data_IF_431112685132
#
_entry.id   IF_431112685132
#
_cell.length_a   1.000
_cell.length_b   1.000
_cell.length_c   1.000
_cell.angle_alpha   90.00
_cell.angle_beta   90.00
_cell.angle_gamma   90.00
#
_symmetry.space_group_name_H-M   'P 1'
#
loop_
_entity.id
_entity.type
_entity.pdbx_description
1 polymer ?
#
# COMPACT_ATOMS: atom_id res chain seq x y z
N UNK A 1 -17.37 -1.26 24.31
CA UNK A 1 -17.39 -2.22 24.07
C UNK A 1 -16.63 -3.04 25.11
N UNK A 2 -15.99 -4.02 25.60
CA UNK A 2 -14.45 -4.78 26.45
C UNK A 2 -13.32 -4.45 25.22
N UNK A 3 -11.99 -3.94 25.94
CA UNK A 3 -10.85 -4.06 25.09
C UNK A 3 -10.20 -5.48 25.27
N UNK A 4 -9.51 -6.46 24.66
CA UNK A 4 -8.67 -7.46 25.04
C UNK A 4 -7.22 -6.88 24.46
N UNK A 5 -6.45 -7.70 25.56
CA UNK A 5 -4.93 -7.38 25.38
C UNK A 5 -3.88 -8.03 24.79
N UNK A 6 -2.94 -8.04 24.14
CA UNK A 6 -1.70 -8.63 24.20
C UNK A 6 -0.71 -8.14 24.61
N UNK A 7 0.67 -8.83 25.18
CA UNK A 7 1.48 -8.69 25.53
C UNK A 7 2.70 -8.78 25.65
N UNK A 8 4.12 -8.36 25.73
CA UNK A 8 5.02 -8.98 25.77
C UNK A 8 5.60 -8.87 24.68
N UNK A 9 5.68 -7.75 23.61
CA UNK A 9 6.17 -7.82 22.23
C UNK A 9 6.93 -6.51 22.43
N UNK A 10 7.48 -5.38 21.26
CA UNK A 10 7.50 -3.82 20.86
C UNK A 10 6.86 -3.63 19.40
N UNK A 11 5.84 -2.68 19.72
CA UNK A 11 4.95 -2.48 18.80
C UNK A 11 4.81 -0.67 19.05
N UNK A 12 5.02 0.24 18.21
CA UNK A 12 4.85 1.29 18.07
C UNK A 12 3.50 1.73 16.91
N UNK A 13 2.74 1.24 17.21
CA UNK A 13 1.27 1.12 16.20
C UNK A 13 1.08 2.70 15.71
N UNK A 14 1.20 4.03 15.89
CA UNK A 14 1.08 5.60 16.18
C UNK A 14 2.44 5.74 15.15
N UNK A 15 3.34 5.31 14.81
CA UNK A 15 4.28 5.61 13.24
C UNK A 15 4.00 4.03 12.91
N UNK A 16 4.11 2.81 12.63
CA UNK A 16 3.99 1.51 11.96
C UNK A 16 2.76 1.97 10.93
N UNK A 17 1.42 2.21 11.58
CA UNK A 17 0.04 2.62 10.91
C UNK A 17 -0.06 4.08 10.04
N UNK A 18 1.04 4.67 10.30
CA UNK A 18 1.40 6.29 9.18
C UNK A 18 2.20 6.66 8.74
N UNK A 19 3.65 5.48 8.71
CA UNK A 19 4.89 5.63 7.84
C UNK A 19 4.66 5.19 6.35
N UNK A 20 3.45 4.66 5.75
CA UNK A 20 3.02 4.63 4.54
C UNK A 20 3.39 3.26 4.73
N UNK A 21 3.39 2.24 5.28
CA UNK A 21 3.43 0.90 5.04
C UNK A 21 2.27 0.46 4.54
N UNK A 22 0.96 0.97 5.53
CA UNK A 22 -0.25 0.75 4.88
C UNK A 22 -1.54 1.97 4.83
N UNK A 23 -1.81 2.02 3.95
CA UNK A 23 -3.15 3.36 3.80
C UNK A 23 -5.02 3.29 4.18
N UNK A 24 -4.80 1.55 4.84
CA UNK A 24 -6.46 1.70 5.18
C UNK A 24 -6.70 2.09 6.62
N UNK A 25 -5.82 2.19 7.63
CA UNK A 25 -6.06 2.41 8.93
C UNK A 25 -6.76 4.16 9.14
N UNK A 26 -7.46 4.17 9.43
CA UNK A 26 -8.39 5.19 9.98
C UNK A 26 -7.99 5.88 11.83
N UNK A 27 -7.58 6.78 11.87
CA UNK A 27 -7.29 7.17 13.00
C UNK A 27 -8.54 8.19 13.76
N UNK A 28 -8.89 7.94 14.77
CA UNK A 28 -9.54 8.61 15.35
C UNK A 28 -8.89 9.12 16.49
N UNK A 29 -8.87 10.41 16.09
CA UNK A 29 -7.97 11.18 17.32
C UNK A 29 -8.52 11.86 18.54
N UNK A 30 -9.74 11.34 18.55
CA UNK A 30 -10.27 12.28 19.82
C UNK A 30 -10.31 10.70 20.92
N UNK A 31 -10.48 9.71 20.51
CA UNK A 31 -10.39 8.53 21.05
C UNK A 31 -9.07 7.40 21.24
N UNK A 32 -8.34 8.11 20.34
CA UNK A 32 -6.61 7.57 19.76
C UNK A 32 -7.02 6.00 19.68
N UNK A 33 -7.77 5.67 18.61
CA UNK A 33 -8.42 5.17 18.43
C UNK A 33 -8.00 3.94 17.01
N UNK A 34 -7.55 3.14 16.26
CA UNK A 34 -7.15 3.10 15.05
C UNK A 34 -8.18 1.69 14.46
N UNK A 35 -8.58 1.83 13.20
CA UNK A 35 -9.55 0.78 12.83
C UNK A 35 -9.18 0.76 11.42
N UNK A 36 -9.84 -0.62 11.35
CA UNK A 36 -9.38 -1.84 9.38
C UNK A 36 -10.51 -2.12 9.24
N UNK A 37 -11.54 -1.61 8.41
CA UNK A 37 -11.98 -2.83 7.75
C UNK A 37 -11.66 -4.22 6.92
N UNK A 38 -12.07 -5.84 7.71
CA UNK A 38 -11.47 -6.97 6.34
C UNK A 38 -12.54 -7.29 5.95
N UNK A 39 -12.60 -8.58 5.17
CA UNK A 39 -13.93 -8.58 4.79
C UNK A 39 -15.03 -9.22 5.84
N UNK A 40 -14.88 -9.55 6.53
CA UNK A 40 -16.19 -10.03 7.71
C UNK A 40 -16.19 -9.16 8.98
N UNK A 41 -15.00 -8.26 9.49
CA UNK A 41 -15.01 -7.45 10.76
C UNK A 41 -14.41 -6.28 10.61
N UNK A 42 -14.59 -5.38 11.42
CA UNK A 42 -13.54 -4.20 11.57
C UNK A 42 -12.61 -4.45 12.67
N UNK A 43 -11.69 -4.55 12.66
CA UNK A 43 -10.32 -4.33 14.20
C UNK A 43 -10.12 -3.08 14.26
N UNK A 44 -9.93 -2.87 15.69
CA UNK A 44 -10.07 -1.36 16.28
C UNK A 44 -8.89 -1.80 17.23
N UNK A 45 -7.92 -0.94 16.91
CA UNK A 45 -6.59 -1.00 17.91
C UNK A 45 -6.38 0.28 18.71
N UNK A 46 -6.00 -0.10 20.03
CA UNK A 46 -5.44 0.99 20.97
C UNK A 46 -4.26 1.03 21.80
N UNK A 47 -3.23 1.85 21.73
CA UNK A 47 -2.19 1.63 22.27
C UNK A 47 -1.55 2.49 23.24
N UNK A 48 -1.59 2.53 24.66
CA UNK A 48 -0.85 3.15 25.56
C UNK A 48 0.67 3.79 25.60
N UNK A 49 0.97 2.29 25.18
CA UNK A 49 2.50 2.19 25.21
C UNK A 49 3.34 1.11 24.80
N UNK A 50 4.38 0.61 23.85
CA UNK A 50 4.74 0.08 22.63
C UNK A 50 4.75 -1.37 23.38
N UNK A 51 4.70 -2.01 24.84
CA UNK A 51 4.55 -3.47 25.21
C UNK A 51 3.55 -4.21 25.23
N UNK A 52 2.24 -3.06 25.45
CA UNK A 52 0.82 -3.51 24.96
C UNK A 52 0.52 -3.60 24.09
N UNK A 53 -0.73 -4.16 23.86
CA UNK A 53 -1.51 -3.36 22.21
C UNK A 53 -3.26 -4.05 22.77
N UNK A 54 -3.88 -3.19 23.21
CA UNK A 54 -6.03 -3.05 22.91
C UNK A 54 -6.38 -3.55 21.99
N UNK A 55 -6.91 -4.48 21.59
CA UNK A 55 -7.45 -4.80 20.86
C UNK A 55 -8.96 -4.99 20.67
N UNK A 56 -10.35 -4.65 19.99
CA UNK A 56 -11.63 -5.30 19.78
C UNK A 56 -11.66 -5.30 18.36
N UNK A 57 -13.01 -6.35 17.65
CA UNK A 57 -13.82 -6.21 16.69
C UNK A 57 -15.07 -6.13 16.55
N UNK A 58 -15.59 -5.59 15.54
CA UNK A 58 -16.96 -5.70 15.03
C UNK A 58 -17.61 -6.58 14.05
N UNK A 59 -18.18 -7.59 13.47
CA UNK A 59 -18.44 -8.40 14.95
C UNK A 59 -17.12 -8.88 15.66
N UNK A 60 -17.41 -9.27 16.87
CA UNK A 60 -15.97 -9.99 18.24
C UNK A 60 -15.63 -11.43 17.95
N UNK A 61 -14.73 -11.33 17.39
CA UNK A 61 -13.96 -12.56 17.70
C UNK A 61 -12.70 -12.88 18.27
N UNK A 62 -12.80 -13.29 19.69
CA UNK A 62 -11.27 -13.33 20.10
C UNK A 62 -9.61 -13.99 19.50
N UNK A 63 -10.31 -15.38 19.18
CA UNK A 63 -9.09 -16.11 18.94
C UNK A 63 -8.55 -15.56 17.11
N UNK A 64 -9.97 -15.44 16.12
CA UNK A 64 -9.35 -14.82 15.11
C UNK A 64 -8.83 -13.45 14.74
N UNK A 65 -8.91 -12.55 15.94
CA UNK A 65 -8.83 -11.14 16.05
C UNK A 65 -7.26 -11.27 16.62
N UNK A 66 -6.95 -11.99 18.17
CA UNK A 66 -5.43 -12.10 18.13
C UNK A 66 -4.78 -13.10 17.08
N UNK A 67 -5.26 -14.18 16.01
CA UNK A 67 -4.54 -14.48 14.85
C UNK A 67 -4.06 -13.80 14.09
N UNK A 68 -5.00 -12.58 13.58
CA UNK A 68 -4.51 -12.02 12.70
C UNK A 68 -3.88 -10.60 12.81
N UNK A 69 -3.96 -10.19 14.21
CA UNK A 69 -2.54 -9.38 14.83
C UNK A 69 -1.54 -9.82 15.06
N UNK A 70 -1.39 -10.98 15.24
CA UNK A 70 0.10 -11.32 15.52
C UNK A 70 0.52 -11.70 14.04
N UNK A 71 -0.65 -12.01 12.86
CA UNK A 71 0.49 -12.42 11.74
C UNK A 71 0.36 -11.09 10.93
N UNK A 72 -0.53 -10.16 11.14
CA UNK A 72 -0.70 -8.79 10.30
C UNK A 72 0.50 -8.00 10.66
N UNK A 73 0.98 -7.83 12.38
CA UNK A 73 2.35 -7.51 12.09
C UNK A 73 3.42 -7.80 12.92
N UNK A 74 3.50 -9.34 12.30
CA UNK A 74 4.65 -10.40 13.04
C UNK A 74 5.13 -10.17 13.78
N UNK A 75 3.89 -10.75 15.42
CA UNK A 75 4.44 -10.26 16.57
C UNK A 75 5.44 -11.36 17.32
N UNK A 76 5.46 -12.28 16.36
CA UNK A 76 6.69 -13.44 16.60
C UNK A 76 7.93 -13.37 16.65
N UNK A 77 8.06 -12.31 15.90
CA UNK A 77 9.42 -11.67 15.46
C UNK A 77 10.10 -11.04 16.57
N UNK A 78 10.92 -10.93 17.20
CA UNK A 78 11.37 -10.37 18.03
C UNK A 78 12.30 -9.10 17.61
N UNK A 79 11.69 -8.04 17.35
CA UNK A 79 12.40 -6.77 16.82
C UNK A 79 13.56 -6.20 17.61
N UNK A 80 13.51 -6.35 18.92
CA UNK A 80 14.79 -6.02 19.97
C UNK A 80 16.07 -6.59 19.52
N UNK A 81 16.07 -8.02 18.73
CA UNK A 81 17.00 -8.38 18.63
C UNK A 81 17.63 -8.06 16.98
N UNK A 82 16.84 -7.98 16.51
CA UNK A 82 16.79 -7.18 15.05
C UNK A 82 17.95 -5.39 15.26
N UNK A 83 17.06 -4.72 15.86
CA UNK A 83 17.39 -3.43 16.67
C UNK A 83 18.66 -3.57 16.93
N UNK A 84 19.22 -4.53 17.27
CA UNK A 84 20.84 -4.98 18.90
C UNK A 84 21.64 -5.65 17.34
N UNK A 85 21.20 -6.21 16.58
CA UNK A 85 22.03 -6.50 15.11
C UNK A 85 22.25 -5.09 14.47
N UNK A 86 21.34 -4.81 14.09
CA UNK A 86 21.73 -3.57 12.92
C UNK A 86 22.40 -2.42 13.76
N UNK A 87 22.30 -2.30 14.90
CA UNK A 87 22.70 -1.15 15.75
C UNK A 87 24.61 -1.83 15.96
N UNK A 88 24.76 -3.04 16.14
CA UNK A 88 25.85 -3.42 16.42
C UNK A 88 26.73 -3.24 14.75
N UNK A 89 26.21 -3.72 13.45
CA UNK A 89 26.57 -3.43 12.46
C UNK A 89 26.90 -2.08 11.70
N UNK A 90 25.75 -1.01 11.93
CA UNK A 90 25.48 0.67 11.44
C UNK A 90 25.62 1.36 12.88
N UNK A 91 26.53 2.28 12.83
CA UNK A 91 26.54 3.14 13.75
C UNK A 91 25.42 4.34 13.39
N UNK A 92 24.64 4.62 12.15
CA UNK A 92 23.68 5.76 11.60
C UNK A 92 22.06 5.17 12.58
N UNK A 93 22.54 3.83 12.10
CA UNK A 93 21.16 3.17 12.68
C UNK A 93 20.85 2.96 14.26
N UNK A 94 22.23 2.91 14.58
CA UNK A 94 22.22 2.79 16.68
C UNK A 94 22.10 4.34 16.83
N UNK A 95 22.72 5.13 16.15
CA UNK A 95 22.01 6.61 16.36
C UNK A 95 20.96 7.21 16.88
N UNK A 96 19.71 6.65 15.68
CA UNK A 96 17.98 6.55 15.48
C UNK A 96 17.62 5.85 16.57
N UNK A 97 17.97 4.59 16.90
CA UNK A 97 17.50 3.82 18.10
C UNK A 97 18.29 4.08 19.25
N UNK A 98 19.06 5.08 19.54
CA UNK A 98 19.40 5.83 21.19
C UNK A 98 18.22 6.96 21.15
N UNK A 99 17.53 7.41 20.53
CA UNK A 99 16.79 8.24 20.85
C UNK A 99 15.70 7.90 21.31
N UNK A 100 15.08 6.49 21.40
CA UNK A 100 13.95 5.58 21.66
C UNK A 100 12.87 6.11 20.72
N UNK A 101 12.75 7.26 20.02
CA UNK A 101 11.54 7.52 19.09
C UNK A 101 11.21 6.62 18.33
N UNK A 102 11.88 5.88 17.83
CA UNK A 102 11.72 4.59 16.28
C UNK A 102 11.93 3.19 16.92
N UNK A 103 11.66 3.30 18.23
CA UNK A 103 11.22 2.02 18.79
C UNK A 103 9.85 1.57 18.05
N UNK A 104 10.42 -0.58 18.28
CA UNK A 104 8.65 -1.25 17.75
C UNK A 104 8.23 -0.42 16.30
N UNK A 105 9.43 -0.33 15.55
CA UNK A 105 8.72 -0.24 13.78
C UNK A 105 9.27 -1.49 13.60
N UNK A 106 7.49 -2.20 13.25
CA UNK A 106 7.77 -3.41 12.53
C UNK A 106 7.91 -3.30 11.02
N UNK A 107 7.24 -4.07 10.07
CA UNK A 107 6.90 -4.84 8.74
C UNK A 107 5.65 -5.10 9.26
N UNK A 108 3.85 -4.43 8.27
CA UNK A 108 3.02 -5.52 7.77
C UNK A 108 2.75 -6.22 7.16
N UNK A 109 2.46 -7.40 7.45
CA UNK A 109 1.68 -8.60 6.46
C UNK A 109 0.90 -8.10 5.57
N UNK A 110 0.60 -7.27 5.42
CA UNK A 110 -0.65 -7.47 4.28
C UNK A 110 -1.20 -8.30 3.35
N UNK A 111 -2.61 -8.24 3.07
CA UNK A 111 -3.19 -8.87 2.31
C UNK A 111 -2.30 -8.24 0.83
N UNK A 112 -1.75 -9.19 -0.28
CA UNK A 112 -1.42 -8.79 -1.19
C UNK A 112 -1.67 -8.36 -2.47
N UNK A 113 -2.95 -8.12 -2.15
CA UNK A 113 -3.91 -7.46 -3.52
C UNK A 113 -4.34 -6.47 -3.13
N UNK A 114 -4.64 -6.12 -1.66
CA UNK A 114 -4.54 -4.67 -1.27
C UNK A 114 -3.06 -3.84 -1.14
N UNK A 115 -2.58 -4.61 -1.27
CA UNK A 115 -0.66 -4.32 -0.84
C UNK A 115 -0.37 -3.88 -2.51
N UNK A 116 -0.61 -4.81 -3.36
CA UNK A 116 -0.45 -4.55 -4.79
C UNK A 116 -1.24 -3.04 -5.80
N UNK A 117 -2.39 -3.08 -5.30
CA UNK A 117 -3.23 -1.95 -5.72
C UNK A 117 -3.09 -0.66 -4.87
N UNK A 118 -2.62 -0.55 -3.37
CA UNK A 118 -2.14 0.23 -3.02
C UNK A 118 -1.26 1.12 -3.23
N UNK A 119 0.11 0.19 -3.86
CA UNK A 119 1.41 0.28 -4.16
C UNK A 119 1.38 0.75 -5.74
N UNK A 120 0.56 0.42 -6.26
CA UNK A 120 0.30 1.01 -8.05
C UNK A 120 -0.56 2.77 -7.58
N UNK A 121 -1.01 3.26 -6.58
CA UNK A 121 -1.64 3.98 -6.22
C UNK A 121 -0.56 4.56 -5.35
N UNK A 122 0.38 4.47 -5.11
CA UNK A 122 1.50 5.32 -4.37
C UNK A 122 2.55 5.99 -4.95
N UNK A 123 2.70 5.19 -6.72
CA UNK A 123 3.76 6.10 -7.53
C UNK A 123 3.55 7.58 -7.90
N UNK A 124 4.85 8.39 -7.46
CA UNK A 124 4.41 9.72 -7.50
C UNK A 124 3.87 10.41 -7.03
N UNK A 125 3.02 10.24 -6.01
CA UNK A 125 2.11 10.45 -4.83
C UNK A 125 2.54 10.60 -3.47
N UNK A 126 1.94 11.28 -2.27
CA UNK A 126 2.03 11.36 -1.03
C UNK A 126 0.68 10.64 -0.17
N UNK A 127 1.06 9.83 1.23
CA UNK A 127 0.80 9.16 2.43
C UNK A 127 -0.96 9.82 1.88
N UNK A 128 -1.45 11.29 2.22
CA UNK A 128 -2.25 11.85 2.28
C UNK A 128 -3.20 11.26 1.40
N UNK A 129 -2.45 11.71 0.01
CA UNK A 129 -3.65 11.26 -1.28
C UNK A 129 -3.60 9.94 -1.40
N UNK A 130 -2.97 9.18 -0.51
CA UNK A 130 -3.25 7.71 -1.40
C UNK A 130 -3.72 6.96 -0.47
N UNK A 131 -3.78 7.62 0.65
CA UNK A 131 -5.05 6.96 1.72
C UNK A 131 -6.28 7.24 1.18
N UNK A 132 -6.82 8.95 0.93
CA UNK A 132 -7.85 9.51 -0.03
C UNK A 132 -8.70 8.55 -1.20
N UNK A 133 -7.27 8.11 -1.75
CA UNK A 133 -7.67 7.39 -3.14
C UNK A 133 -8.06 5.96 -2.46
N UNK A 134 -7.95 5.35 -1.26
CA UNK A 134 -7.89 4.03 -1.16
C UNK A 134 -9.00 3.78 -0.29
N UNK A 135 -9.27 5.12 0.49
CA UNK A 135 -10.80 5.59 1.16
C UNK A 135 -11.55 4.71 -0.16
N UNK A 136 -11.56 5.93 -0.77
CA UNK A 136 -12.46 6.43 -2.23
C UNK A 136 -12.80 5.04 -3.16
N UNK A 137 -11.81 4.03 -3.29
CA UNK A 137 -11.59 2.67 -3.81
C UNK A 137 -12.66 1.93 -3.05
N UNK A 138 -12.46 1.82 -1.82
CA UNK A 138 -13.63 0.70 -0.98
C UNK A 138 -14.34 1.15 -0.86
N UNK A 139 -15.04 2.67 -0.60
CA UNK A 139 -16.37 2.73 -0.47
C UNK A 139 -17.21 3.02 -1.69
N UNK A 140 -16.28 2.89 -3.19
CA UNK A 140 -17.10 3.21 -4.14
C UNK A 140 -17.27 1.27 -4.55
N UNK A 141 -16.49 0.18 -4.41
CA UNK A 141 -16.33 -0.77 -4.85
C UNK A 141 -16.86 -1.80 -4.19
N UNK A 142 -16.65 -1.46 -2.79
CA UNK A 142 -17.43 -2.78 -1.73
C UNK A 142 -18.58 -2.40 -0.67
N UNK A 143 -19.33 -3.06 -0.33
CA UNK A 143 -20.47 -2.88 0.59
C UNK A 143 -19.79 -2.42 2.02
N UNK A 144 -20.20 -2.38 2.66
CA UNK A 144 -20.24 -1.88 3.96
C UNK A 144 -20.16 -2.75 5.43
N UNK A 145 -19.81 -3.18 6.12
CA UNK A 145 -19.72 -4.14 7.33
C UNK A 145 -21.08 -3.86 7.88
N UNK A 146 -21.83 -3.70 8.26
CA UNK A 146 -23.30 -4.00 8.82
C UNK A 146 -23.42 -1.99 8.98
N UNK A 147 -23.96 -1.83 10.45
CA UNK A 147 -24.03 -0.39 10.97
C UNK A 147 -23.44 -0.10 11.58
N UNK A 148 -22.07 0.09 11.43
CA UNK A 148 -20.84 1.11 12.03
C UNK A 148 -20.74 2.64 11.96
N UNK A 149 -20.80 2.96 12.98
CA UNK A 149 -20.53 4.63 13.10
C UNK A 149 -19.61 4.92 12.05
N UNK A 150 -20.01 5.98 11.59
CA UNK A 150 -18.46 6.50 10.22
C UNK A 150 -17.41 6.77 10.88
N UNK A 151 -17.14 7.26 12.31
CA UNK A 151 -15.61 7.05 12.61
C UNK A 151 -14.66 5.65 12.65
N UNK A 152 -14.96 4.87 12.27
CA UNK A 152 -14.45 3.44 12.19
C UNK A 152 -14.52 2.56 10.93
N UNK A 153 -13.77 2.47 10.20
CA UNK A 153 -13.09 2.17 8.91
C UNK A 153 -14.24 0.83 8.71
N UNK A 154 -15.56 1.25 7.78
CA UNK A 154 -16.10 0.08 7.71
C UNK A 154 -16.51 -0.96 6.12
N UNK A 155 -15.88 -0.12 5.43
CA UNK A 155 -15.57 -0.67 3.81
C UNK A 155 -14.16 -1.25 3.38
N UNK A 156 -14.69 -2.97 2.99
CA UNK A 156 -13.37 -3.88 2.59
C UNK A 156 -12.96 -3.40 1.50
N UNK A 157 -11.62 -4.23 1.48
CA UNK A 157 -11.06 -3.84 0.29
C UNK A 157 -11.71 -4.43 -0.94
N UNK A 158 -11.74 -3.93 -1.85
CA UNK A 158 -12.84 -4.74 -3.01
C UNK A 158 -11.59 -5.59 -3.35
N UNK A 159 -12.53 -6.74 -4.32
CA UNK A 159 -12.10 -8.35 -4.90
C UNK A 159 -11.66 -7.78 -5.86
N UNK A 160 -10.79 -8.41 -6.80
CA UNK A 160 -10.26 -8.00 -7.88
C UNK A 160 -11.49 -7.84 -8.84
N UNK A 161 -12.46 -9.12 -8.88
CA UNK A 161 -13.52 -9.06 -9.74
C UNK A 161 -14.23 -7.52 -9.83
N UNK A 162 -14.31 -7.01 -8.98
CA UNK A 162 -15.06 -5.75 -8.42
C UNK A 162 -14.47 -4.01 -9.11
N UNK A 163 -12.80 -4.84 -9.50
CA UNK A 163 -12.03 -4.09 -9.91
C UNK A 163 -11.60 -3.99 -11.61
N UNK A 164 -12.32 -5.24 -12.17
CA UNK A 164 -12.15 -5.73 -13.78
C UNK A 164 -12.83 -5.60 -14.50
N UNK A 165 -14.40 -3.96 -14.45
CA UNK A 165 -15.40 -4.18 -14.61
C UNK A 165 -15.09 -3.30 -15.85
N UNK A 166 -15.48 -2.69 -17.06
CA UNK A 166 -14.92 -2.07 -18.15
C UNK A 166 -15.51 -0.56 -17.71
N UNK A 167 -16.16 -0.36 -16.67
CA UNK A 167 -16.42 0.93 -16.44
C UNK A 167 -15.45 1.59 -15.20
N UNK A 168 -14.81 0.61 -15.19
CA UNK A 168 -14.07 0.86 -13.55
C UNK A 168 -12.75 1.85 -14.45
N UNK A 169 -12.11 1.76 -15.00
CA UNK A 169 -10.89 2.95 -15.30
C UNK A 169 -11.79 4.33 -15.01
N UNK A 170 -12.92 4.61 -15.93
CA UNK A 170 -13.19 6.09 -15.74
C UNK A 170 -14.19 6.25 -14.65
N UNK A 171 -14.43 5.58 -13.72
CA UNK A 171 -14.80 5.49 -12.32
C UNK A 171 -13.92 5.95 -11.98
N UNK A 172 -12.54 5.21 -11.48
CA UNK A 172 -11.76 5.21 -10.74
C UNK A 172 -10.85 6.92 -10.96
N UNK A 173 -11.11 7.23 -12.41
CA UNK A 173 -10.55 8.24 -13.28
C UNK A 173 -11.58 9.64 -12.22
N UNK A 174 -12.70 9.49 -12.44
CA UNK A 174 -13.65 10.45 -11.52
C UNK A 174 -13.28 10.48 -10.17
N UNK A 175 -12.60 9.69 -9.43
CA UNK A 175 -12.56 9.35 -8.16
C UNK A 175 -11.25 10.30 -7.62
N UNK A 176 -10.46 10.52 -9.16
CA UNK A 176 -8.78 11.45 -8.61
C UNK A 176 -7.74 10.43 -8.91
N UNK A 177 -7.78 9.10 -9.68
CA UNK A 177 -6.77 8.30 -9.64
C UNK A 177 -6.24 8.65 -10.72
N UNK A 178 -6.36 9.69 -11.43
CA UNK A 178 -5.33 10.01 -12.82
C UNK A 178 -5.07 8.99 -13.51
N UNK A 179 -3.60 9.11 -14.30
CA UNK A 179 -3.37 8.30 -15.30
C UNK A 179 -2.72 6.29 -14.34
N UNK A 180 -3.64 6.51 -12.79
CA UNK A 180 -3.31 5.17 -12.17
C UNK A 180 -4.42 4.55 -12.22
N UNK A 181 -5.73 5.24 -13.11
CA UNK A 181 -6.74 4.30 -13.06
C UNK A 181 -7.18 3.36 -14.02
N UNK A 182 -6.33 4.11 -14.79
CA UNK A 182 -5.74 2.41 -16.07
C UNK A 182 -4.93 1.56 -15.35
N UNK A 183 -4.20 1.46 -14.55
CA UNK A 183 -3.01 0.80 -14.10
C UNK A 183 -3.86 -0.55 -13.04
N UNK A 184 -5.16 0.19 -12.11
CA UNK A 184 -5.60 -0.67 -10.72
C UNK A 184 -6.80 -1.59 -12.19
N UNK A 185 -7.37 -1.00 -13.12
CA UNK A 185 -8.09 -1.46 -13.91
C UNK A 185 -7.50 -3.16 -14.98
N UNK A 186 -6.59 -2.66 -15.33
CA UNK A 186 -5.71 -3.63 -16.19
C UNK A 186 -4.96 -4.94 -15.62
N UNK A 187 -4.53 -4.33 -14.17
CA UNK A 187 -3.83 -5.35 -13.22
C UNK A 187 -5.71 -6.31 -12.94
N UNK A 188 -6.26 -5.59 -12.50
CA UNK A 188 -7.42 -6.54 -12.01
C UNK A 188 -7.96 -7.11 -13.32
N UNK A 189 -8.16 -7.13 -14.42
CA UNK A 189 -8.39 -7.26 -15.65
C UNK A 189 -7.65 -8.65 -15.74
N UNK A 190 -6.04 -8.41 -15.90
CA UNK A 190 -5.36 -9.41 -16.21
C UNK A 190 -5.46 -10.27 -15.77
N UNK A 191 -5.52 -10.19 -14.06
CA UNK A 191 -5.57 -11.48 -13.28
C UNK A 191 -6.83 -12.32 -13.10
N UNK A 192 -7.71 -11.70 -13.41
CA UNK A 192 -9.32 -12.18 -13.57
C UNK A 192 -8.97 -13.06 -15.12
N UNK A 193 -8.66 -12.79 -16.17
CA UNK A 193 -8.25 -13.40 -16.85
C UNK A 193 -7.39 -14.22 -17.01
N UNK A 194 -6.15 -14.38 -16.53
CA UNK A 194 -5.44 -15.29 -16.06
C UNK A 194 -5.94 -16.41 -15.08
N UNK A 195 -6.36 -16.31 -14.11
CA UNK A 195 -6.86 -17.02 -13.11
C UNK A 195 -8.38 -17.69 -12.67
N UNK A 196 -9.45 -16.73 -13.33
CA UNK A 196 -11.00 -17.23 -14.04
C UNK A 196 -11.78 -16.30 -12.49
N UNK A 197 -11.06 -16.65 -10.91
CA UNK A 197 -11.95 -16.34 -10.13
C UNK A 197 -11.12 -15.57 -8.77
N UNK A 198 -11.90 -14.62 -7.85
CA UNK A 198 -11.23 -14.08 -6.77
C UNK A 198 -10.15 -15.01 -5.66
N UNK A 199 -11.57 -15.80 -5.94
CA UNK A 199 -10.00 -17.54 -4.69
C UNK A 199 -8.97 -17.77 -5.30
N UNK A 200 -8.70 -18.04 -6.75
CA UNK A 200 -7.59 -18.55 -7.38
C UNK A 200 -6.79 -17.20 -7.55
N UNK A 201 -7.55 -15.75 -7.58
CA UNK A 201 -6.37 -14.89 -8.12
C UNK A 201 -5.60 -14.49 -6.26
N UNK A 202 -6.71 -14.85 -5.06
CA UNK A 202 -5.68 -14.73 -3.85
C UNK A 202 -5.21 -15.99 -3.54
N UNK A 203 -5.02 -17.25 -3.86
CA UNK A 203 -4.35 -17.93 -3.81
C UNK A 203 -3.11 -17.84 -4.72
N UNK A 204 -2.78 -17.53 -5.66
CA UNK A 204 -1.68 -17.19 -6.36
C UNK A 204 -1.00 -16.38 -5.94
N UNK A 205 -1.33 -14.92 -5.78
CA UNK A 205 -1.03 -13.92 -4.97
C UNK A 205 -0.08 -14.31 -3.43
N UNK A 206 -1.04 -15.00 -2.94
CA UNK A 206 -0.35 -15.55 -1.26
C UNK A 206 0.52 -16.84 -1.96
N UNK A 207 0.60 -17.07 -2.52
CA UNK A 207 1.56 -18.38 -2.86
C UNK A 207 2.49 -17.78 -3.49
N UNK A 208 2.78 -16.69 -3.37
CA UNK A 208 3.80 -15.73 -3.92
C UNK A 208 4.98 -15.40 -2.70
N UNK A 209 4.36 -15.80 -1.56
CA UNK A 209 5.25 -15.69 -0.51
C UNK A 209 6.03 -17.00 -0.03
N UNK A 210 5.98 -18.02 -0.87
CA UNK A 210 6.70 -19.36 -0.53
C UNK A 210 7.95 -19.08 -1.72
N UNK A 211 7.64 -18.15 -2.25
CA UNK A 211 8.69 -18.14 -3.73
C UNK A 211 9.87 -17.26 -3.39
N UNK A 212 11.01 -17.13 -3.97
CA UNK A 212 12.05 -16.43 -3.86
C UNK A 212 12.08 -15.44 -4.49
N UNK A 213 13.25 -14.23 -3.79
CA UNK A 213 12.99 -13.14 -4.67
C UNK A 213 12.99 -12.68 -6.02
N UNK A 214 14.18 -13.88 -6.20
CA UNK A 214 14.19 -13.66 -7.92
C UNK A 214 12.86 -14.23 -8.25
N UNK A 215 12.28 -14.82 -7.91
CA UNK A 215 11.00 -15.68 -8.94
C UNK A 215 9.88 -14.81 -8.73
N UNK A 216 9.44 -13.85 -7.43
CA UNK A 216 8.58 -12.94 -7.06
C UNK A 216 8.58 -11.87 -7.89
N UNK A 217 9.71 -11.14 -8.38
CA UNK A 217 9.78 -9.99 -8.82
C UNK A 217 9.37 -9.43 -10.26
N UNK A 218 10.28 -10.40 -11.11
CA UNK A 218 9.40 -10.23 -12.54
C UNK A 218 7.52 -10.93 -12.44
N UNK A 219 7.33 -11.60 -11.86
CA UNK A 219 5.90 -11.93 -11.59
C UNK A 219 5.12 -10.65 -10.97
N UNK A 220 5.52 -9.54 -10.02
CA UNK A 220 5.20 -8.42 -9.88
C UNK A 220 5.47 -7.24 -11.09
N UNK A 221 6.66 -7.36 -11.57
CA UNK A 221 6.46 -6.55 -12.96
C UNK A 221 6.46 -6.78 -14.17
N UNK A 222 5.73 -7.28 -14.63
CA UNK A 222 4.80 -7.86 -15.74
C UNK A 222 3.65 -7.20 -15.35
N UNK A 223 2.51 -6.74 -14.50
CA UNK A 223 1.80 -5.75 -14.18
C UNK A 223 1.78 -4.56 -14.69
N UNK A 224 1.11 -4.19 -15.03
CA UNK A 224 0.86 -2.47 -15.94
C UNK A 224 0.90 -1.32 -14.49
N UNK A 225 1.56 -0.69 -14.10
CA UNK A 225 2.22 0.24 -13.50
C UNK A 225 3.30 -0.12 -12.15
N UNK A 226 3.52 -1.78 -12.17
CA UNK A 226 4.42 -1.82 -11.17
C UNK A 226 6.14 -1.56 -11.61
N UNK A 227 6.73 -1.04 -11.40
CA UNK A 227 7.90 -0.66 -11.76
C UNK A 227 8.61 -1.24 -10.12
N UNK A 228 10.37 -1.40 -10.71
CA UNK A 228 10.68 -2.03 -9.49
C UNK A 228 10.86 -1.48 -7.59
N UNK A 229 10.26 -0.40 -7.54
CA UNK A 229 10.08 -0.01 -6.54
C UNK A 229 8.56 -0.36 -5.58
N UNK A 230 7.92 -0.29 -6.95
CA UNK A 230 6.05 -0.80 -5.98
C UNK A 230 6.35 -2.88 -6.18
N UNK A 231 7.39 -3.15 -6.88
CA UNK A 231 7.57 -4.79 -7.26
C UNK A 231 8.06 -4.83 -5.53
N UNK A 232 9.01 -4.36 -4.97
CA UNK A 232 10.03 -3.54 -4.05
C UNK A 232 9.05 -4.13 -2.57
N UNK A 233 8.14 -2.42 -2.19
CA UNK A 233 7.38 -2.71 -1.36
C UNK A 233 6.41 -3.45 -1.47
N UNK A 234 5.65 -4.37 -2.60
CA UNK A 234 4.59 -5.63 -1.78
C UNK A 234 5.45 -6.73 -1.93
N UNK A 235 6.53 -7.02 -1.97
CA UNK A 235 7.46 -8.08 -1.64
C UNK A 235 7.76 -7.97 -0.45
N UNK A 236 7.72 -6.86 0.39
CA UNK A 236 8.51 -6.38 1.50
C UNK A 236 7.40 -6.50 2.38
N UNK A 237 6.37 -6.21 2.54
CA UNK A 237 5.03 -5.71 2.98
C UNK A 237 3.85 -6.29 2.98
N UNK A 238 3.85 -7.70 1.90
CA UNK A 238 2.61 -8.68 1.60
C UNK A 238 3.52 -10.02 1.44
N UNK A 239 4.51 -10.29 0.63
CA UNK A 239 5.11 -11.52 0.35
C UNK A 239 6.38 -12.05 1.07
N UNK A 240 6.47 -11.50 1.90
CA UNK A 240 7.82 -11.97 3.28
C UNK A 240 9.10 -12.23 2.87
N UNK A 241 9.26 -11.07 1.94
CA UNK A 241 10.26 -10.82 1.11
C UNK A 241 11.33 -9.64 1.92
N UNK A 242 11.55 -10.07 2.96
CA UNK A 242 12.40 -9.04 4.05
C UNK A 242 13.67 -8.25 3.89
N UNK A 243 14.39 -8.97 3.17
CA UNK A 243 15.44 -8.23 2.63
C UNK A 243 15.07 -7.12 1.51
N UNK A 244 13.66 -7.05 0.76
CA UNK A 244 13.56 -6.12 0.04
C UNK A 244 13.80 -4.68 0.55
N UNK A 245 14.02 -3.70 -1.01
CA UNK A 245 14.54 -2.74 -0.30
C UNK A 245 13.79 -1.81 -1.32
N UNK A 246 12.76 -0.69 -1.14
CA UNK A 246 12.04 -0.34 -1.89
C UNK A 246 12.83 1.35 -2.28
N UNK A 247 13.60 1.21 -2.99
CA UNK A 247 14.63 2.49 -3.25
C UNK A 247 13.82 3.14 -3.83
N UNK A 248 13.38 4.66 -3.07
CA UNK A 248 12.91 5.70 -3.57
C UNK A 248 13.63 6.98 -3.54
N UNK A 249 12.96 8.01 -3.65
CA UNK A 249 13.93 9.81 -3.55
C UNK A 249 13.76 9.51 -2.10
N UNK A 250 13.44 9.42 -1.28
CA UNK A 250 14.10 9.41 0.29
C UNK A 250 14.71 8.29 0.62
N UNK A 251 15.02 7.16 -0.24
CA UNK A 251 15.96 6.28 0.78
C UNK A 251 17.07 6.53 -0.14
N UNK A 252 16.76 7.07 -1.59
CA UNK A 252 17.96 7.53 -2.64
C UNK A 252 19.12 8.90 -1.38
N UNK A 253 18.22 9.61 -1.15
CA UNK A 253 18.68 10.54 -0.16
C UNK A 253 19.34 10.31 0.90
N UNK A 254 19.02 9.27 2.06
CA UNK A 254 19.57 8.33 2.97
C UNK A 254 20.96 7.83 1.92
N UNK A 255 20.71 7.06 1.40
CA UNK A 255 21.93 6.55 0.89
C UNK A 255 23.53 7.29 0.35
N UNK A 256 23.07 8.66 -0.27
CA UNK A 256 24.14 9.88 -0.22
C UNK A 256 24.45 10.72 0.49
N UNK A 257 23.17 10.64 1.59
CA UNK A 257 23.50 11.74 3.01
C UNK A 257 24.02 10.87 3.75
N UNK A 258 23.86 9.74 4.45
CA UNK A 258 24.18 9.35 5.67
C UNK A 258 25.23 8.04 5.42
N UNK A 259 24.78 7.32 4.31
CA UNK A 259 26.06 5.92 4.27
C UNK A 259 26.92 6.46 2.99
N UNK A 260 27.12 7.50 2.52
CA UNK A 260 28.09 8.20 1.66
C UNK A 260 28.20 7.27 0.50
N UNK A 261 26.97 6.86 0.05
CA UNK A 261 26.72 5.99 -1.44
C UNK A 261 27.64 6.32 -2.24
N UNK A 262 28.04 7.93 -3.06
CA UNK A 262 28.92 8.21 -4.32
C UNK A 262 30.53 7.63 -3.65
N UNK A 263 30.92 7.64 -2.47
CA UNK A 263 32.27 7.33 -2.27
C UNK A 263 32.07 6.09 -2.34
N UNK A 264 31.45 5.08 -2.03
CA UNK A 264 30.93 3.66 -1.57
C UNK A 264 31.54 2.81 -2.51
N UNK A 265 32.17 1.71 -2.66
CA UNK A 265 32.43 0.93 -3.52
C UNK A 265 31.13 0.05 -4.53
N UNK A 266 29.83 0.58 -4.12
CA UNK A 266 28.72 -0.03 -4.86
C UNK A 266 28.56 1.02 -5.93
N UNK A 267 28.95 2.01 -5.87
CA UNK A 267 28.43 3.02 -6.69
C UNK A 267 29.93 3.20 -8.35
N UNK A 268 30.47 1.78 -8.31
CA UNK A 268 31.62 1.54 -9.25
C UNK A 268 30.44 0.31 -10.16
N UNK A 269 29.45 -0.18 -9.38
CA UNK A 269 28.25 -1.22 -10.10
C UNK A 269 27.30 -0.36 -11.14
N UNK A 270 26.76 0.98 -10.49
CA UNK A 270 26.07 1.94 -11.63
C UNK A 270 26.90 2.03 -13.22
N UNK A 271 26.04 2.11 -14.11
CA UNK A 271 26.20 2.41 -15.44
C UNK A 271 26.54 4.13 -15.25
N UNK A 272 27.55 4.33 -16.19
CA UNK A 272 27.65 5.98 -16.51
C UNK A 272 28.60 6.75 -14.53
N UNK A 273 28.14 8.32 -14.82
CA UNK A 273 28.44 8.70 -13.75
C UNK A 273 27.78 9.07 -13.01
N UNK A 274 27.79 8.77 -11.54
CA UNK A 274 26.21 9.29 -10.57
C UNK A 274 27.26 10.32 -10.01
N UNK A 275 25.80 10.67 -9.56
CA UNK A 275 26.23 12.32 -8.93
C UNK A 275 24.46 11.98 -7.57
N UNK A 276 24.61 13.21 -6.56
CA UNK A 276 23.35 13.50 -6.09
C UNK A 276 22.42 13.64 -6.65
N UNK A 277 22.39 14.68 -7.96
CA UNK A 277 21.25 14.79 -8.62
C UNK A 277 20.87 13.91 -9.91
N UNK A 278 21.62 12.89 -9.94
CA UNK A 278 21.29 11.72 -11.00
C UNK A 278 19.87 10.99 -10.74
N UNK A 279 19.10 10.92 -12.16
CA UNK A 279 17.94 9.76 -12.15
C UNK A 279 18.12 8.92 -11.75
N UNK A 280 17.01 8.47 -11.09
CA UNK A 280 16.99 6.98 -10.83
C UNK A 280 17.31 5.96 -11.76
N UNK A 281 17.68 5.37 -11.89
CA UNK A 281 18.48 4.03 -13.01
C UNK A 281 18.19 2.62 -12.27
N UNK A 282 17.88 1.31 -13.13
CA UNK A 282 17.91 0.26 -12.79
C UNK A 282 19.20 -0.28 -12.20
N UNK A 283 20.69 0.30 -12.97
CA UNK A 283 22.03 0.11 -11.92
C UNK A 283 21.97 0.49 -10.79
N UNK A 284 21.48 1.88 -10.23
CA UNK A 284 21.20 2.78 -9.18
C UNK A 284 20.56 2.14 -8.05
N UNK A 285 19.26 1.52 -8.33
CA UNK A 285 18.68 1.07 -7.94
C UNK A 285 19.14 -0.30 -7.50
N UNK A 286 19.85 -0.72 -8.01
CA UNK A 286 20.56 -2.45 -7.76
C UNK A 286 21.28 -2.07 -6.80
N UNK A 287 22.26 -1.06 -6.82
CA UNK A 287 23.43 -0.82 -6.33
C UNK A 287 23.41 -0.13 -4.53
N UNK A 288 22.35 0.02 -5.15
CA UNK A 288 21.30 1.00 -3.12
C UNK A 288 20.73 -0.01 -2.61
N UNK A 289 19.93 -0.78 -3.35
CA UNK A 289 19.44 -1.85 -2.67
C UNK A 289 20.35 -3.19 -2.02
N UNK A 290 21.58 -3.20 -3.03
CA UNK A 290 22.76 -4.49 -2.84
C UNK A 290 23.70 -3.31 -1.21
N UNK A 291 23.71 -2.12 -1.68
CA UNK A 291 24.44 -1.92 -0.64
C UNK A 291 23.76 -1.92 1.27
N UNK A 292 22.57 -2.21 1.31
CA UNK A 292 21.59 -2.16 2.40
C UNK A 292 21.39 -3.58 2.82
N UNK A 293 21.60 -4.59 1.88
CA UNK A 293 20.97 -5.74 2.41
C UNK A 293 22.65 -6.70 2.64
N UNK A 294 23.73 -5.94 1.83
CA UNK A 294 25.42 -6.04 2.71
C UNK A 294 25.52 -6.01 3.94
N UNK A 295 25.14 -4.49 4.50
CA UNK A 295 24.64 -3.95 5.51
C UNK A 295 24.13 -4.85 7.04
N UNK A 296 22.69 -4.86 6.44
CA UNK A 296 21.66 -5.66 7.59
C UNK A 296 21.03 -7.22 7.16
N UNK A 297 21.48 -7.55 6.18
CA UNK A 297 21.34 -8.78 6.04
C UNK A 297 19.94 -9.35 5.64
N UNK A 298 19.64 -11.10 5.86
CA UNK A 298 17.90 -11.12 6.02
C UNK A 298 16.99 -10.06 5.93
N UNK A 299 17.00 -9.44 6.95
CA UNK A 299 15.75 -8.26 7.10
C UNK A 299 16.37 -6.75 6.79
N UNK A 300 16.90 -6.80 6.06
CA UNK A 300 17.38 -5.71 5.47
C UNK A 300 16.13 -4.22 5.16
N UNK A 301 15.44 -4.93 4.58
CA UNK A 301 14.20 -3.86 4.48
C UNK A 301 13.32 -3.48 5.51
N UNK A 302 13.39 -4.46 6.56
CA UNK A 302 12.96 -4.13 8.19
C UNK A 302 13.77 -2.72 8.37
N UNK A 303 15.07 -2.88 8.62
CA UNK A 303 16.02 -2.01 9.14
C UNK A 303 15.88 -0.76 8.37
N UNK A 304 15.72 -0.68 6.89
CA UNK A 304 15.73 0.38 6.00
C UNK A 304 13.87 1.39 6.23
N UNK A 305 13.08 0.00 6.77
CA UNK A 305 11.96 0.75 6.97
C UNK A 305 12.33 1.83 8.59
N UNK A 306 12.59 1.39 9.51
CA UNK A 306 13.27 2.26 10.62
C UNK A 306 13.75 3.72 9.90
N UNK A 307 14.51 3.78 9.22
CA UNK A 307 15.64 4.88 8.31
C UNK A 307 14.51 5.54 8.15
N UNK A 308 13.31 5.10 7.23
CA UNK A 308 12.44 5.63 6.13
C UNK A 308 11.26 6.68 6.97
N UNK A 309 11.12 5.75 8.09
CA UNK A 309 10.14 6.41 9.41
C UNK A 309 11.00 7.64 10.07
N UNK A 310 12.26 7.70 10.42
CA UNK A 310 12.89 8.66 10.98
C UNK A 310 13.29 9.74 9.87
N UNK A 311 13.51 10.10 8.59
CA UNK A 311 13.05 10.79 7.55
C UNK A 311 12.04 11.28 7.01
N UNK A 312 10.94 10.87 7.51
CA UNK A 312 9.67 11.52 6.93
C UNK A 312 9.09 12.80 8.53
N UNK A 313 9.03 13.40 7.32
CA UNK A 313 9.14 15.06 8.13
C UNK A 313 7.43 15.29 9.21
N UNK A 314 6.48 14.18 9.40
CA UNK A 314 5.32 14.30 10.45
C UNK A 314 6.05 13.60 11.64
N UNK A 315 7.59 13.28 11.49
CA UNK A 315 7.57 12.35 12.93
C UNK A 315 9.17 12.93 13.07
N UNK A 316 9.49 13.90 12.60
CA UNK A 316 10.96 14.80 12.88
C UNK A 316 10.44 16.07 13.54
N UNK A 317 9.17 16.92 13.83
CA UNK A 317 9.06 18.12 14.23
C UNK A 317 8.41 17.94 15.68
N UNK A 318 8.22 16.29 16.68
CA UNK A 318 7.93 16.24 17.84
C UNK A 318 9.09 16.12 18.36
N UNK A 319 10.63 16.53 18.16
CA UNK A 319 11.86 16.80 18.92
C UNK A 319 11.47 18.14 19.61
N UNK A 320 11.55 18.27 20.96
CA UNK A 320 11.19 20.16 21.52
C UNK A 320 12.70 21.08 20.91
N UNK A 321 12.15 21.46 19.58
CA UNK A 321 13.07 22.68 19.40
C UNK A 321 12.36 24.21 19.90
N UNK A 322 13.43 24.97 20.48
CA UNK A 322 12.88 25.85 21.27
C UNK A 322 12.09 26.63 20.04
N UNK A 323 11.14 27.31 21.15
CA UNK A 323 10.21 28.47 20.04
C UNK A 323 10.83 29.53 19.67
N UNK A 324 10.94 29.84 18.80
CA UNK A 324 10.94 31.37 17.92
C UNK A 324 9.49 31.43 17.58
N UNK A 325 8.98 32.52 17.81
CA UNK A 325 7.33 32.90 17.72
C UNK A 325 7.75 33.31 16.45
N UNK A 326 6.72 33.32 15.10
CA UNK A 326 6.16 33.64 13.95
C UNK A 326 6.16 32.31 12.74
N UNK A 327 4.76 31.83 12.88
CA UNK A 327 4.17 31.39 11.62
C UNK A 327 2.87 31.24 11.92
N UNK A 328 1.80 31.72 11.04
CA UNK A 328 0.48 31.37 11.60
C UNK A 328 0.33 30.69 10.15
N UNK A 329 -0.41 29.61 10.13
CA UNK A 329 -1.28 28.69 8.73
C UNK A 329 -2.72 28.62 9.19
N UNK A 330 -3.62 28.62 8.88
CA UNK A 330 -4.70 28.89 8.99
C UNK A 330 -5.37 27.85 8.16
N UNK A 331 -6.09 27.26 8.57
CA UNK A 331 -7.04 26.13 7.33
C UNK A 331 -7.56 24.92 8.01
N UNK A 332 -8.39 24.13 9.15
CA UNK A 332 -8.99 23.04 9.34
C UNK A 332 -10.49 23.60 8.91
N UNK A 333 -11.35 23.08 7.73
CA UNK A 333 -12.85 23.56 8.41
C UNK A 333 -13.51 22.16 9.07
N UNK A 334 -14.50 23.13 9.56
CA UNK A 334 -15.20 21.89 10.33
C UNK A 334 -16.28 22.76 10.21
N UNK A 335 -17.71 22.81 9.31
CA UNK A 335 -18.73 23.14 9.58
C UNK A 335 -19.79 22.31 10.64
N UNK A 336 -20.02 23.51 11.80
CA UNK A 336 -21.36 23.63 12.61
C UNK A 336 -22.20 24.84 13.15
N UNK A 337 -23.16 25.19 12.20
CA UNK A 337 -24.46 25.89 12.59
C UNK A 337 -24.12 27.12 13.96
N UNK A 338 -24.58 28.54 13.85
CA UNK A 338 -24.66 29.52 14.14
C UNK A 338 -25.36 29.67 15.30
N UNK A 339 -24.88 30.39 16.45
CA UNK A 339 -26.18 31.21 17.00
C UNK A 339 -26.16 33.09 16.87
N UNK A 340 -26.93 33.76 16.43
CA UNK A 340 -27.55 35.20 17.01
C UNK A 340 -26.47 36.04 17.04
N UNK A 341 -26.75 37.44 16.85
CA UNK A 341 -26.29 38.66 16.55
C UNK A 341 -26.34 39.50 18.22
N UNK A 342 -25.18 39.82 18.48
CA UNK A 342 -25.45 41.00 19.37
C UNK A 342 -24.10 42.45 18.56
N UNK A 343 -24.99 43.69 18.82
CA UNK A 343 -24.51 44.65 17.85
C UNK A 343 -23.63 45.62 19.38
N UNK A 344 -22.15 46.04 18.89
CA UNK A 344 -22.07 47.53 19.46
C UNK A 344 -20.83 48.11 18.94
N UNK A 345 -21.01 49.13 17.86
CA UNK A 345 -20.16 50.21 17.75
C UNK A 345 -18.96 51.05 18.55
N UNK A 346 -17.94 51.01 17.47
CA UNK A 346 -17.02 52.10 17.58
C UNK A 346 -16.20 52.71 18.21
N UNK A 347 -14.95 53.63 18.16
CA UNK A 347 -14.78 54.51 17.08
C UNK A 347 -13.67 54.50 16.61
N UNK A 348 -13.50 55.53 15.81
CA UNK A 348 -12.44 56.28 14.69
C UNK A 348 -11.21 56.73 15.06
N UNK A 349 -10.43 56.45 14.37
CA UNK A 349 -9.27 57.37 14.32
C UNK A 349 -8.69 57.30 12.86
N UNK A 350 -9.35 57.97 11.67
CA UNK A 350 -9.10 59.35 11.23
C UNK A 350 -7.57 59.55 10.69
N UNK A 351 -6.92 59.54 9.41
CA UNK A 351 -6.06 59.82 8.30
C UNK A 351 -6.93 60.44 6.99
N UNK A 352 -6.52 61.77 7.35
CA UNK A 352 -6.43 62.65 5.89
C UNK A 352 -5.92 62.56 4.95
N UNK A 353 -5.77 62.50 3.88
CA UNK A 353 -5.60 62.56 2.77
C UNK A 353 -6.48 62.37 1.11
N UNK A 354 -6.52 63.85 0.91
CA UNK A 354 -6.98 64.64 -0.01
C UNK A 354 -7.08 63.53 -1.96
N UNK A 355 -8.19 63.88 -1.97
CA UNK A 355 -8.63 63.96 -3.58
C UNK A 355 -7.67 63.87 -4.59
N UNK A 356 -7.92 62.47 -5.94
CA UNK A 356 -8.96 63.13 -7.55
C UNK A 356 -9.43 62.30 -7.38
N UNK A 357 -10.96 62.54 -7.85
CA UNK A 357 -11.69 61.85 -8.67
C UNK A 357 -11.50 62.85 -10.02
N UNK A 358 -12.70 63.06 -11.07
CA UNK A 358 -13.30 61.56 -11.45
C UNK A 358 -13.47 61.24 -12.91
N UNK A 359 -14.00 60.29 -13.04
CA UNK A 359 -15.43 60.36 -14.43
C UNK A 359 -14.98 59.14 -15.29
N UNK A 360 -15.65 58.06 -15.52
CA UNK A 360 -17.12 57.76 -16.34
C UNK A 360 -16.28 56.97 -17.70
N UNK A 361 -17.76 56.87 -18.73
CA UNK A 361 -18.67 55.65 -17.96
C UNK A 361 -18.88 55.13 -19.59
N UNK A 362 -19.74 53.82 -19.04
CA UNK A 362 -20.63 53.16 -19.77
C UNK A 362 -20.43 53.34 -21.38
N UNK A 363 -20.64 51.85 -22.37
CA UNK A 363 -21.28 51.90 -23.34
C UNK A 363 -20.31 50.78 -24.65
N UNK A 364 -21.80 50.02 -25.58
CA UNK A 364 -22.71 49.31 -25.36
C UNK A 364 -22.90 48.72 -27.03
N UNK A 365 -23.49 47.33 -27.30
CA UNK A 365 -23.90 46.90 -28.38
C UNK A 365 -23.48 46.84 -29.45
N UNK A 366 -24.00 45.34 -30.20
CA UNK A 366 -24.64 44.89 -31.75
C UNK A 366 -23.22 44.65 -32.44
N UNK A 367 -23.83 43.36 -32.82
CA UNK A 367 -24.55 42.67 -33.41
C UNK A 367 -23.22 42.31 -35.24
N UNK A 368 -23.69 41.21 -35.25
CA UNK A 368 -23.73 40.49 -36.67
C UNK A 368 -22.76 40.14 -37.97
N UNK A 369 -22.39 38.44 -37.58
CA UNK A 369 -22.10 37.60 -38.84
C UNK A 369 -22.30 38.65 -39.87
N UNK A 370 -22.12 37.92 -41.30
CA UNK A 370 -21.23 37.13 -41.94
C UNK A 370 -20.31 36.64 -43.28
N UNK A 371 -20.09 35.29 -43.78
CA UNK A 371 -19.87 34.85 -44.99
C UNK A 371 -19.06 34.72 -45.42
N UNK A 372 -18.68 33.26 -46.14
CA UNK A 372 -18.81 32.53 -47.19
C UNK A 372 -17.20 32.02 -48.03
N UNK A 373 -17.07 31.41 -48.49
CA UNK A 373 -16.48 30.60 -49.48
C UNK A 373 -14.99 30.25 -49.57
N UNK A 374 -14.55 28.99 -50.60
CA UNK A 374 -14.89 27.85 -51.21
C UNK A 374 -14.19 27.06 -51.76
N UNK A 375 -13.73 25.78 -51.75
CA UNK A 375 -13.59 25.08 -52.89
C UNK A 375 -12.66 23.40 -52.67
N UNK A 376 -13.24 22.58 -52.41
CA UNK A 376 -13.28 21.51 -53.67
C UNK A 376 -11.84 20.84 -53.92
N UNK A 377 -11.17 19.90 -54.29
CA UNK A 377 -11.54 18.32 -54.65
C UNK A 377 -10.75 17.73 -54.82
N UNK A 378 -10.80 16.30 -54.99
CA UNK A 378 -12.07 15.29 -55.49
C UNK A 378 -11.98 13.73 -54.69
N UNK A 379 -13.00 12.77 -55.23
CA UNK A 379 -13.85 11.76 -55.42
C UNK A 379 -12.27 10.55 -55.46
N UNK A 380 -12.67 9.21 -55.47
CA UNK A 380 -12.70 8.49 -55.87
C UNK A 380 -13.35 6.74 -55.01
N UNK A 381 -14.28 6.39 -55.05
CA UNK A 381 -14.77 4.70 -54.50
C UNK A 381 -14.54 3.82 -55.83
N UNK A 382 -14.97 2.81 -54.96
CA UNK A 382 -16.02 1.69 -55.52
C UNK A 382 -16.79 0.56 -54.75
N UNK A 383 -17.66 0.72 -53.97
CA UNK A 383 -18.88 -0.36 -54.04
C UNK A 383 -18.76 -1.65 -54.23
N UNK A 384 -19.69 -2.45 -53.40
CA UNK A 384 -20.69 -3.82 -53.58
C UNK A 384 -19.61 -4.95 -53.54
N UNK A 385 -20.04 -6.34 -52.90
CA UNK A 385 -21.41 -7.39 -52.66
C UNK A 385 -22.54 -7.67 -51.46
N UNK A 386 -23.84 -8.21 -51.94
CA UNK A 386 -24.50 -8.32 -51.06
C UNK A 386 -24.99 -9.64 -51.30
N UNK A 387 -25.40 -10.27 -49.91
CA UNK A 387 -26.26 -11.71 -49.58
C UNK A 387 -27.10 -11.92 -48.79
N UNK A 388 -28.46 -12.18 -49.13
CA UNK A 388 -29.28 -12.19 -47.72
C UNK A 388 -29.87 -13.79 -47.55
N UNK A 389 -29.84 -14.14 -46.61
CA UNK A 389 -31.15 -14.96 -46.44
C UNK A 389 -30.69 -15.55 -44.98
N UNK A 390 -32.23 -14.92 -44.14
CA UNK A 390 -33.98 -15.36 -43.82
C UNK A 390 -34.06 -16.69 -43.08
N UNK A 391 -34.88 -16.05 -42.03
CA UNK A 391 -35.62 -17.26 -41.06
C UNK A 391 -35.39 -18.37 -40.81
N UNK A 392 -35.44 -19.01 -39.32
CA UNK A 392 -36.88 -18.44 -38.89
C UNK A 392 -37.03 -19.39 -37.37
N UNK A 393 -38.42 -18.66 -36.32
CA UNK A 393 -37.93 -19.48 -35.47
C UNK A 393 -39.55 -20.32 -35.17
N UNK A 394 -39.67 -21.32 -34.50
CA UNK A 394 -40.78 -20.63 -33.32
C UNK A 394 -41.00 -21.38 -31.81
N UNK A 395 -41.80 -21.06 -30.77
CA UNK A 395 -41.70 -21.33 -29.10
C UNK A 395 -42.10 -22.44 -28.92
N UNK A 396 -42.36 -22.68 -27.47
CA UNK A 396 -42.31 -23.72 -26.48
C UNK A 396 -42.86 -24.97 -26.84
N UNK A 397 -42.71 -25.67 -25.88
CA UNK A 397 -43.08 -26.24 -24.62
C UNK A 397 -42.63 -27.53 -23.84
N UNK A 398 -42.64 -27.32 -22.76
CA UNK A 398 -42.51 -28.03 -21.84
C UNK A 398 -41.97 -29.50 -21.19
N UNK A 399 -42.09 -29.56 -20.13
CA UNK A 399 -41.52 -30.95 -18.55
C UNK A 399 -40.88 -32.21 -18.95
N UNK A 400 -39.94 -32.61 -18.78
CA UNK A 400 -40.25 -34.16 -17.57
C UNK A 400 -39.00 -34.19 -17.28
N UNK A 401 -38.90 -34.43 -15.82
CA UNK A 401 -37.85 -35.16 -14.87
C UNK A 401 -37.26 -36.63 -15.73
N UNK A 402 -36.05 -36.45 -15.52
CA UNK A 402 -35.71 -38.45 -15.21
C UNK A 402 -34.43 -38.58 -14.55
N UNK A 403 -34.05 -38.81 -13.59
CA UNK A 403 -32.95 -39.95 -12.56
C UNK A 403 -31.90 -39.76 -13.01
N UNK A 404 -30.93 -39.25 -12.50
CA UNK A 404 -29.90 -39.58 -11.92
C UNK A 404 -28.97 -41.21 -12.76
N UNK A 405 -27.80 -41.21 -12.90
CA UNK A 405 -26.96 -42.45 -12.90
C UNK A 405 -25.54 -41.94 -12.55
N UNK A 406 -23.98 -42.76 -11.88
CA UNK A 406 -23.43 -42.24 -11.04
C UNK A 406 -22.02 -42.13 -12.42
N UNK A 407 -20.98 -41.40 -11.56
CA UNK A 407 -19.78 -41.26 -12.87
C UNK A 407 -18.96 -42.26 -12.56
N UNK A 408 -18.00 -42.76 -13.37
CA UNK A 408 -17.53 -43.97 -13.31
C UNK A 408 -16.26 -44.22 -12.01
N UNK A 409 -16.06 -44.62 -11.69
CA UNK A 409 -14.94 -45.31 -10.25
C UNK A 409 -13.66 -44.67 -11.28
N UNK A 410 -12.55 -44.19 -9.34
CA UNK A 410 -11.40 -43.65 -10.02
C UNK A 410 -10.72 -45.26 -9.89
N UNK A 411 -9.82 -45.63 -10.54
CA UNK A 411 -8.35 -46.33 -10.52
C UNK A 411 -7.45 -45.62 -9.63
N UNK A 412 -7.26 -46.80 -8.00
CA UNK A 412 -6.51 -46.84 -7.40
C UNK A 412 -5.20 -47.30 -7.95
N UNK A 413 -4.07 -46.63 -7.81
CA UNK A 413 -2.74 -47.37 -8.51
C UNK A 413 -2.61 -48.02 -7.48
N UNK A 414 -1.79 -50.05 -7.67
CA UNK A 414 -1.55 -51.18 -7.15
C UNK A 414 -0.34 -50.82 -5.94
N UNK A 415 -0.45 -51.23 -4.64
CA UNK A 415 0.62 -51.62 -4.01
C UNK A 415 1.57 -52.18 -4.49
N UNK A 416 2.43 -52.38 -4.48
CA UNK A 416 3.68 -53.53 -4.74
C UNK A 416 4.82 -53.36 -3.47
N UNK A 417 4.81 -54.60 -2.75
CA UNK A 417 5.64 -54.71 -1.64
C UNK A 417 6.95 -55.29 -2.44
N UNK A 418 7.78 -54.29 -1.16
CA UNK A 418 9.13 -54.79 -0.74
C UNK A 418 10.49 -55.15 -0.91
N UNK A 419 11.77 -54.49 -1.38
CA UNK A 419 12.96 -54.99 -0.98
C UNK A 419 13.93 -54.07 0.36
N UNK A 420 14.22 -54.78 1.46
CA UNK A 420 15.11 -54.49 2.12
C UNK A 420 16.20 -53.78 1.61
N UNK A 421 16.68 -52.35 1.94
CA UNK A 421 18.28 -52.29 2.47
C UNK A 421 18.75 -51.11 3.40
N UNK A 422 19.87 -51.79 4.25
CA UNK A 422 19.93 -51.84 5.96
C UNK A 422 19.96 -50.17 6.17
N UNK A 423 19.95 -49.84 6.91
CA UNK A 423 20.09 -48.07 7.72
C UNK A 423 21.75 -49.21 8.01
N UNK A 424 22.29 -48.25 8.04
CA UNK A 424 24.15 -48.14 8.76
C UNK A 424 23.45 -46.87 9.89
N UNK A 425 23.97 -47.53 11.35
CA UNK A 425 23.44 -46.20 12.54
C UNK A 425 24.95 -45.90 12.52
N UNK A 426 25.40 -44.62 12.18
CA UNK A 426 27.24 -44.47 13.13
C UNK A 426 26.57 -43.93 14.54
N UNK A 427 27.17 -44.01 15.38
CA UNK A 427 26.98 -43.64 17.30
C UNK A 427 28.49 -43.72 17.33
N UNK A 428 28.70 -42.45 17.97
CA UNK A 428 30.35 -42.62 18.30
C UNK A 428 29.46 -42.12 19.74
N UNK A 429 30.03 -43.24 20.56
CA UNK A 429 30.37 -42.66 22.68
C UNK A 429 31.16 -42.00 22.37
N UNK A 430 31.15 -41.03 23.59
CA UNK A 430 32.25 -41.14 24.40
C UNK A 430 32.76 -41.67 25.72
N UNK A 431 33.95 -42.12 25.50
CA UNK A 431 34.58 -42.30 26.68
C UNK A 431 36.01 -42.12 26.69
N UNK A 432 37.04 -41.99 27.48
CA UNK A 432 36.98 -41.47 28.66
C UNK A 432 38.31 -41.15 29.59
N UNK A 433 38.69 -40.35 30.15
CA UNK A 433 40.32 -40.32 30.86
C UNK A 433 41.68 -40.48 30.51
N UNK A 434 42.28 -39.31 30.27
CA UNK A 434 44.05 -39.50 31.15
C UNK A 434 44.08 -37.93 31.49
N UNK A 435 44.59 -38.29 32.67
CA UNK A 435 45.32 -36.89 32.72
C UNK A 435 47.49 -36.58 32.51
N UNK A 436 48.15 -36.13 33.14
CA UNK A 436 48.92 -35.59 33.48
C UNK A 436 50.12 -35.05 31.56
N UNK A 437 50.46 -34.00 31.22
CA UNK A 437 51.35 -33.13 31.84
C UNK A 437 50.83 -31.49 31.67
#
# INVERSE_FOLDING_TARGET
>A
MKYNKIKDFNINISIVLKCGQSFRWMHNSTTNEFSLALNDRTIILKQDNVKELDFRSIPSNFDSDKSFIHDYFQLDTRIIDLYDDWSARDRHFKSIKDTNKFDGILILRQDPWECLISFICSSNNNIARISQMITKLSTTFSEPLGDLDEIYSRYPFPPPSKLAGEDVEDTLRTLGFGYRAKYVANVAKMLVEEHGSDENIFTYLHSLRKESYENVIPQLTRMMGVGPKVADCVALMSLDQHSSIPVDTHVWQIAVRDYGFLKSPYVKSCKGKVSQSSAMSPSIYAAVGKMFRDLWGPYAGWAHTVLFAADLKAFKEESPSVKDENDVVPGVVTSVVSPEKKTNVRPKRVVDSVKKEPSKSVSESNKKEPSKRAAESVRKEPSKRIAKSTKKEPQTTDSRESSLSPPPPIEKPRRTSTRNRKKKKVVFSKDSDSEID
#
